data_IF_340911735653
#
_entry.id   IF_340911735653
#
_cell.length_a   1.000
_cell.length_b   1.000
_cell.length_c   1.000
_cell.angle_alpha   90.00
_cell.angle_beta   90.00
_cell.angle_gamma   90.00
#
_symmetry.space_group_name_H-M   'P 1'
#
loop_
_entity.id
_entity.type
_entity.pdbx_description
1 polymer ?
#
# COMPACT_ATOMS: atom_id res chain seq x y z
N UNK A 1 -11.57 11.37 -43.13
CA UNK A 1 -11.12 10.21 -42.27
C UNK A 1 -10.07 10.11 -41.66
N UNK A 2 -9.59 11.33 -40.61
CA UNK A 2 -8.40 12.03 -39.98
C UNK A 2 -8.76 12.40 -39.01
N UNK A 3 -9.56 12.17 -37.84
CA UNK A 3 -9.11 12.96 -36.30
C UNK A 3 -10.24 11.83 -34.97
N UNK A 4 -9.78 11.00 -35.40
CA UNK A 4 -10.03 9.83 -33.90
C UNK A 4 -8.62 9.46 -33.02
N UNK A 5 -6.90 9.13 -34.19
CA UNK A 5 -6.64 8.53 -33.15
C UNK A 5 -5.46 9.76 -32.27
N UNK A 6 -5.97 11.05 -32.07
CA UNK A 6 -5.09 12.15 -31.55
C UNK A 6 -5.28 12.01 -30.05
N UNK A 7 -6.67 11.94 -29.63
CA UNK A 7 -7.17 12.32 -27.96
C UNK A 7 -6.29 10.77 -26.91
N UNK A 8 -6.13 9.99 -27.56
CA UNK A 8 -5.40 8.66 -27.08
C UNK A 8 -4.05 8.54 -26.68
N UNK A 9 -3.30 8.83 -27.66
CA UNK A 9 -1.93 9.11 -27.37
C UNK A 9 -1.08 10.33 -26.12
N UNK A 10 -2.56 11.27 -26.57
CA UNK A 10 -1.97 12.43 -25.41
C UNK A 10 -2.67 12.10 -23.71
N UNK A 11 -3.57 10.92 -24.04
CA UNK A 11 -4.12 10.67 -22.34
C UNK A 11 -2.93 9.62 -21.82
N UNK A 12 -2.44 8.75 -22.70
CA UNK A 12 -0.94 7.51 -22.09
C UNK A 12 0.04 8.16 -21.87
N UNK A 13 0.65 9.51 -22.66
CA UNK A 13 1.46 10.40 -22.03
C UNK A 13 1.55 10.92 -21.35
N UNK A 14 -0.16 12.21 -20.65
CA UNK A 14 -0.14 12.77 -19.74
C UNK A 14 -0.10 12.08 -18.49
N UNK A 15 -0.64 10.75 -18.86
CA UNK A 15 -0.88 9.91 -17.73
C UNK A 15 0.42 9.17 -17.66
N UNK A 16 1.18 8.68 -18.50
CA UNK A 16 2.48 8.44 -18.15
C UNK A 16 3.70 9.23 -17.37
N UNK A 17 3.12 10.73 -17.58
CA UNK A 17 4.10 12.32 -17.54
C UNK A 17 3.16 12.42 -15.65
N UNK A 18 2.30 12.26 -15.68
CA UNK A 18 1.65 12.40 -14.14
C UNK A 18 2.08 11.37 -13.11
N UNK A 19 2.48 10.24 -13.61
CA UNK A 19 2.87 9.17 -12.98
C UNK A 19 4.51 9.64 -12.63
N UNK A 20 5.25 9.64 -13.71
CA UNK A 20 6.60 9.63 -13.37
C UNK A 20 6.69 10.86 -12.52
N UNK A 21 6.39 12.19 -12.84
CA UNK A 21 6.10 13.41 -11.90
C UNK A 21 5.87 13.26 -10.49
N UNK A 22 5.19 12.41 -10.30
CA UNK A 22 4.79 12.09 -8.61
C UNK A 22 5.45 10.67 -8.11
N UNK A 23 6.12 10.16 -9.16
CA UNK A 23 6.92 9.25 -8.78
C UNK A 23 8.08 9.49 -8.30
N UNK A 24 8.59 11.21 -9.28
CA UNK A 24 9.54 12.10 -9.02
C UNK A 24 9.49 12.88 -7.56
N UNK A 25 8.43 13.41 -6.84
CA UNK A 25 7.79 14.11 -6.25
C UNK A 25 7.65 13.30 -4.58
N UNK A 26 7.39 11.78 -5.22
CA UNK A 26 7.44 10.66 -3.82
C UNK A 26 9.13 10.70 -3.56
N UNK A 27 9.89 10.13 -4.94
CA UNK A 27 11.35 10.30 -4.36
C UNK A 27 11.91 11.53 -3.95
N UNK A 28 11.67 12.40 -4.09
CA UNK A 28 12.06 13.79 -3.63
C UNK A 28 12.05 13.66 -1.79
N UNK A 29 10.29 13.58 -1.40
CA UNK A 29 9.77 13.40 -0.21
C UNK A 29 10.80 12.31 0.69
N UNK A 30 10.74 11.35 -0.12
CA UNK A 30 11.52 10.01 0.83
C UNK A 30 13.35 10.63 1.34
N UNK A 31 13.69 11.04 0.02
CA UNK A 31 15.22 12.10 0.13
C UNK A 31 15.00 12.88 0.46
N UNK A 32 14.33 13.98 1.23
CA UNK A 32 13.80 14.50 2.13
C UNK A 32 13.62 14.74 3.70
N UNK A 33 13.24 13.18 3.79
CA UNK A 33 12.95 12.28 5.34
C UNK A 33 14.23 11.89 5.39
N UNK A 34 14.61 11.11 4.30
CA UNK A 34 16.28 10.48 4.75
C UNK A 34 17.32 11.56 5.40
N UNK A 35 17.13 12.56 4.51
CA UNK A 35 18.26 13.84 5.08
C UNK A 35 17.48 14.56 6.22
N UNK A 36 16.26 14.47 6.58
CA UNK A 36 16.01 14.83 7.86
C UNK A 36 16.64 13.82 8.98
N UNK A 37 16.06 12.58 8.91
CA UNK A 37 16.48 11.46 9.73
C UNK A 37 18.00 11.20 9.49
N UNK A 38 19.17 11.48 8.85
CA UNK A 38 20.61 11.58 8.76
C UNK A 38 20.96 12.59 9.36
N UNK A 39 19.90 13.97 10.05
CA UNK A 39 20.20 15.27 10.86
C UNK A 39 19.60 14.78 11.86
N UNK A 40 18.83 14.59 12.29
CA UNK A 40 18.48 14.03 13.36
C UNK A 40 19.39 12.85 14.28
N UNK A 41 19.73 12.38 13.13
CA UNK A 41 20.50 10.80 13.77
C UNK A 41 22.18 11.88 14.42
N UNK A 42 22.63 12.96 13.76
CA UNK A 42 23.75 13.63 13.58
C UNK A 42 23.22 14.44 15.10
N UNK A 43 22.48 14.89 15.62
CA UNK A 43 21.55 15.92 16.57
C UNK A 43 21.59 14.57 17.80
N UNK A 44 21.09 13.75 17.46
CA UNK A 44 20.86 12.55 18.52
C UNK A 44 22.27 12.05 19.27
N UNK A 45 22.95 12.36 18.36
CA UNK A 45 24.76 11.67 18.81
C UNK A 45 24.91 12.69 20.02
N UNK A 46 24.82 13.55 19.70
CA UNK A 46 25.01 14.83 21.03
C UNK A 46 24.53 14.51 22.42
N UNK A 47 23.37 13.90 21.95
CA UNK A 47 22.15 13.86 23.19
C UNK A 47 22.84 12.68 23.78
N UNK A 48 23.56 11.59 22.91
CA UNK A 48 24.07 10.67 23.56
C UNK A 48 24.74 10.58 24.66
N UNK A 49 25.51 11.42 24.40
CA UNK A 49 26.46 12.06 25.52
C UNK A 49 26.14 12.68 26.78
N UNK A 50 24.83 12.75 26.65
CA UNK A 50 23.93 13.19 27.94
C UNK A 50 23.42 12.30 28.66
N UNK A 51 23.11 10.99 28.45
CA UNK A 51 22.45 10.42 28.05
C UNK A 51 23.20 9.12 29.32
N UNK A 52 24.26 9.19 29.61
CA UNK A 52 25.03 8.47 30.60
C UNK A 52 24.30 9.19 32.06
N UNK A 53 24.36 10.05 32.14
CA UNK A 53 22.89 10.59 33.20
C UNK A 53 22.00 9.73 33.77
N UNK A 54 21.20 9.72 32.30
CA UNK A 54 20.07 9.82 32.77
C UNK A 54 19.59 8.33 32.53
N UNK A 55 20.73 7.45 32.34
CA UNK A 55 20.45 6.24 32.84
C UNK A 55 20.36 5.80 34.21
N UNK A 56 21.03 6.34 35.19
CA UNK A 56 21.25 6.64 36.59
C UNK A 56 20.00 7.16 37.32
N UNK A 57 18.87 7.62 36.74
CA UNK A 57 17.49 8.15 36.96
C UNK A 57 16.80 7.54 36.18
N UNK A 58 16.92 6.84 35.50
CA UNK A 58 15.74 5.92 34.70
C UNK A 58 16.05 4.05 35.99
N UNK A 59 17.26 4.13 36.22
CA UNK A 59 17.33 3.02 37.28
C UNK A 59 16.66 3.15 38.26
N UNK A 60 16.34 3.88 39.03
CA UNK A 60 15.90 4.09 40.07
C UNK A 60 13.94 4.34 40.28
N UNK A 61 13.84 4.50 38.55
CA UNK A 61 12.13 4.14 38.19
C UNK A 61 12.11 2.82 37.96
N UNK A 62 13.05 1.93 37.30
CA UNK A 62 12.65 0.36 37.14
C UNK A 62 13.32 -0.39 38.35
N UNK A 63 13.35 -0.52 39.44
CA UNK A 63 13.79 -1.42 40.38
C UNK A 63 13.34 -2.51 40.05
N UNK A 64 11.98 -3.15 39.35
CA UNK A 64 11.38 -4.33 39.00
C UNK A 64 11.74 -4.82 37.69
N UNK A 65 12.40 -6.13 37.58
CA UNK A 65 12.43 -7.15 36.22
C UNK A 65 11.65 -6.68 35.29
N UNK A 66 10.04 -7.19 35.98
CA UNK A 66 8.64 -7.09 35.46
C UNK A 66 8.36 -5.87 34.91
N UNK A 67 8.65 -4.66 35.50
CA UNK A 67 8.44 -3.31 34.68
C UNK A 67 9.69 -3.16 33.70
N UNK A 68 10.10 -3.39 33.40
CA UNK A 68 11.75 -3.18 32.41
C UNK A 68 11.33 -4.01 31.71
N UNK A 69 10.99 -5.13 31.23
CA UNK A 69 9.93 -6.21 30.03
C UNK A 69 8.70 -5.30 30.02
N UNK A 70 8.33 -4.93 30.60
CA UNK A 70 6.87 -4.61 30.15
C UNK A 70 7.54 -2.82 29.55
N UNK A 71 8.42 -1.65 30.21
CA UNK A 71 8.64 -0.91 29.64
C UNK A 71 9.20 -1.05 28.10
N UNK A 72 9.89 -1.60 27.81
CA UNK A 72 10.53 -2.34 26.21
C UNK A 72 9.44 -2.41 25.81
N UNK A 73 8.65 -3.01 26.05
CA UNK A 73 7.10 -3.62 25.04
C UNK A 73 6.35 -2.15 24.97
N UNK A 74 5.99 -1.53 25.31
CA UNK A 74 5.57 -0.52 25.80
C UNK A 74 6.13 0.55 24.88
N UNK A 75 7.63 0.84 24.71
CA UNK A 75 8.40 1.29 23.88
C UNK A 75 7.87 1.08 22.66
N UNK A 76 8.23 -0.39 22.18
CA UNK A 76 7.86 -0.65 21.15
C UNK A 76 6.72 -0.59 20.22
N UNK A 77 5.60 -0.87 21.33
CA UNK A 77 4.38 -0.43 20.76
C UNK A 77 4.16 1.08 20.42
N UNK A 78 4.36 1.83 21.13
CA UNK A 78 4.12 3.04 21.12
C UNK A 78 5.04 3.44 19.33
N UNK A 79 6.16 2.89 19.61
CA UNK A 79 6.99 3.10 17.81
C UNK A 79 6.14 2.73 16.55
N UNK A 80 5.66 1.32 17.02
CA UNK A 80 4.77 0.72 15.81
C UNK A 80 3.27 1.63 16.02
N UNK A 81 2.99 2.11 16.59
CA UNK A 81 1.49 2.62 17.06
C UNK A 81 1.75 4.08 15.85
N UNK A 82 3.07 4.71 15.57
CA UNK A 82 2.84 5.94 15.37
C UNK A 82 3.85 5.74 13.87
N UNK A 83 4.01 4.43 13.41
CA UNK A 83 4.88 4.26 11.78
C UNK A 83 3.67 2.77 11.37
N UNK A 84 3.04 2.27 11.51
CA UNK A 84 2.62 1.21 10.98
C UNK A 84 1.29 0.93 11.66
N UNK A 85 0.10 1.62 12.34
CA UNK A 85 -0.34 1.46 13.24
C UNK A 85 -1.71 0.32 13.04
N UNK A 86 -1.69 0.17 11.75
CA UNK A 86 -2.74 -1.12 11.19
C UNK A 86 -2.17 -2.07 10.68
N UNK A 87 -0.83 -2.30 10.40
CA UNK A 87 -0.27 -3.55 9.73
C UNK A 87 0.48 -4.42 10.39
N UNK A 88 0.27 -4.05 12.14
CA UNK A 88 0.79 -5.17 13.21
C UNK A 88 -0.61 -6.12 13.99
N UNK A 89 0.05 -6.90 14.55
CA UNK A 89 -0.63 -7.64 15.22
C UNK A 89 0.14 -7.62 16.66
N UNK A 90 -0.63 -7.80 17.54
CA UNK A 90 -0.22 -8.24 18.64
C UNK A 90 -0.51 -9.68 19.55
N UNK A 91 0.61 -10.12 20.47
CA UNK A 91 0.36 -11.47 20.96
C UNK A 91 -0.06 -12.67 19.87
N UNK A 92 0.66 -12.63 18.88
CA UNK A 92 0.25 -13.56 18.21
C UNK A 92 0.88 -15.07 17.66
N UNK A 93 0.13 -16.09 17.62
CA UNK A 93 0.53 -17.58 17.60
C UNK A 93 1.37 -17.40 16.34
N UNK A 94 2.55 -17.27 16.18
CA UNK A 94 3.69 -17.70 14.90
C UNK A 94 4.31 -18.81 14.66
N UNK A 95 4.42 -19.62 15.85
CA UNK A 95 5.23 -20.94 16.29
C UNK A 95 4.44 -21.96 15.93
N UNK A 96 4.96 -23.00 15.57
CA UNK A 96 4.46 -24.74 15.34
C UNK A 96 3.34 -25.17 17.10
N UNK A 97 3.87 -24.65 18.37
CA UNK A 97 2.76 -24.26 19.00
C UNK A 97 1.94 -23.17 18.89
N UNK A 98 0.45 -23.47 19.92
CA UNK A 98 -0.41 -22.10 19.86
C UNK A 98 0.47 -21.92 21.27
N UNK A 99 1.10 -22.13 22.13
CA UNK A 99 1.57 -21.02 22.98
C UNK A 99 3.06 -20.49 22.79
N UNK A 100 3.21 -20.69 21.41
CA UNK A 100 4.28 -20.02 21.08
C UNK A 100 3.86 -18.56 20.26
N UNK A 101 3.77 -17.59 21.37
CA UNK A 101 3.38 -16.58 20.95
C UNK A 101 4.02 -15.40 20.86
N UNK A 102 4.88 -14.31 19.83
CA UNK A 102 5.10 -13.45 19.67
C UNK A 102 4.77 -12.37 20.17
N UNK A 103 5.53 -11.14 20.67
CA UNK A 103 4.69 -9.87 21.34
C UNK A 103 4.10 -8.87 20.08
N UNK A 104 4.87 -8.86 19.17
CA UNK A 104 4.66 -8.40 17.90
C UNK A 104 4.74 -8.81 16.72
N UNK A 105 3.24 -8.65 15.80
CA UNK A 105 4.09 -9.31 14.47
C UNK A 105 3.30 -8.14 13.38
N UNK A 106 4.09 -7.62 12.21
CA UNK A 106 4.01 -7.03 11.35
C UNK A 106 3.37 -7.83 10.32
N UNK A 107 2.38 -7.65 9.70
CA UNK A 107 1.98 -7.97 8.80
C UNK A 107 2.38 -7.51 7.06
N UNK A 108 2.75 -8.19 6.59
CA UNK A 108 3.64 -7.97 5.20
C UNK A 108 2.65 -8.46 4.53
N UNK A 109 2.14 -7.83 3.41
CA UNK A 109 0.70 -7.93 2.52
C UNK A 109 1.73 -8.96 1.26
N UNK A 110 0.90 -10.07 0.80
CA UNK A 110 1.14 -10.88 -0.28
C UNK A 110 1.45 -10.31 -1.38
N UNK A 111 1.71 -10.86 -2.37
CA UNK A 111 1.51 -10.39 -3.58
C UNK A 111 0.43 -10.91 -4.31
N UNK A 112 -0.12 -12.13 -4.26
CA UNK A 112 -1.20 -13.31 -4.70
C UNK A 112 -2.72 -12.22 -3.58
N UNK A 113 -3.64 -11.91 -4.81
CA UNK A 113 -5.13 -11.84 -4.06
C UNK A 113 -5.69 -12.89 -3.56
N UNK A 114 -6.00 -12.45 -2.31
CA UNK A 114 -6.34 -13.41 -1.19
C UNK A 114 -6.06 -13.94 -0.51
N UNK A 115 -4.30 -14.02 -0.34
CA UNK A 115 -3.56 -14.87 -0.06
C UNK A 115 -2.99 -14.42 1.47
N UNK A 116 -3.22 -14.90 2.91
CA UNK A 116 -2.39 -14.66 3.83
C UNK A 116 -1.66 -13.46 4.02
N UNK A 117 -1.13 -12.61 4.63
CA UNK A 117 -0.14 -11.69 5.11
C UNK A 117 0.75 -13.02 5.77
N UNK A 118 2.25 -12.68 5.36
CA UNK A 118 3.60 -13.11 5.87
C UNK A 118 3.28 -12.14 7.21
N UNK A 119 3.98 -12.91 8.55
CA UNK A 119 3.76 -12.32 9.59
C UNK A 119 5.56 -12.36 9.83
N UNK A 120 5.75 -10.77 10.13
CA UNK A 120 7.44 -10.84 10.49
C UNK A 120 7.20 -10.34 12.15
N UNK A 121 7.99 -11.88 12.85
CA UNK A 121 7.74 -12.12 14.26
C UNK A 121 9.13 -10.41 15.10
N UNK A 122 8.28 -9.69 15.99
CA UNK A 122 9.70 -9.15 16.60
C UNK A 122 9.19 -8.92 17.76
N UNK A 123 9.86 -9.01 18.77
CA UNK A 123 10.26 -9.21 20.62
C UNK A 123 11.04 -8.54 20.96
N UNK A 124 10.64 -8.23 22.11
CA UNK A 124 11.74 -7.17 22.97
C UNK A 124 12.34 -7.64 23.71
N UNK A 125 13.13 -7.34 23.83
CA UNK A 125 14.37 -7.61 24.99
C UNK A 125 14.85 -6.41 25.90
N UNK A 126 15.56 -6.59 26.90
CA UNK A 126 16.16 -5.76 27.80
C UNK A 126 17.01 -6.33 28.96
N UNK A 127 17.76 -7.12 28.38
CA UNK A 127 19.01 -7.67 29.51
C UNK A 127 19.47 -6.53 30.42
N UNK A 128 18.92 -5.75 31.06
CA UNK A 128 19.43 -4.31 31.92
C UNK A 128 20.67 -4.64 32.98
N UNK A 129 20.66 -5.43 33.63
CA UNK A 129 21.02 -6.16 34.80
C UNK A 129 22.90 -6.62 34.19
N UNK A 130 22.14 -6.98 32.63
CA UNK A 130 24.01 -7.55 32.42
C UNK A 130 24.65 -6.37 31.57
N UNK A 131 23.63 -5.08 31.06
CA UNK A 131 24.22 -3.83 30.41
C UNK A 131 24.68 -3.38 31.52
N UNK A 132 23.96 -2.96 32.74
CA UNK A 132 24.89 -2.26 33.58
C UNK A 132 26.08 -2.93 34.15
N UNK A 133 25.93 -3.79 34.67
CA UNK A 133 26.96 -4.66 35.16
C UNK A 133 28.27 -4.11 34.21
N UNK A 134 28.16 -4.38 32.61
CA UNK A 134 29.06 -3.71 31.74
C UNK A 134 29.84 -2.53 31.83
N UNK A 135 28.60 -1.67 31.74
CA UNK A 135 28.81 0.02 31.88
C UNK A 135 29.77 -0.09 33.12
N UNK A 136 29.09 -0.62 34.68
CA UNK A 136 29.96 -0.36 35.50
C UNK A 136 31.31 -0.65 35.68
N UNK A 137 31.85 -1.79 34.53
CA UNK A 137 32.82 -2.61 35.25
C UNK A 137 33.55 -1.30 34.08
N UNK A 138 33.35 -0.67 32.97
CA UNK A 138 33.67 -0.22 32.21
C UNK A 138 33.95 1.42 32.83
N UNK A 139 32.83 2.13 33.61
CA UNK A 139 33.46 3.24 34.64
C UNK A 139 34.65 3.07 35.53
N UNK A 140 34.71 1.70 35.88
CA UNK A 140 35.85 1.73 36.87
C UNK A 140 36.86 1.11 36.22
N UNK A 141 36.94 0.99 34.60
CA UNK A 141 38.37 0.80 34.56
C UNK A 141 38.92 -0.26 34.91
N UNK A 142 37.47 -1.78 35.09
CA UNK A 142 38.14 -2.98 35.34
C UNK A 142 38.30 -3.51 34.24
N UNK A 143 39.37 -3.62 33.40
CA UNK A 143 39.45 -4.63 32.45
C UNK A 143 39.15 -5.97 32.39
N UNK A 144 38.81 -7.22 33.89
CA UNK A 144 38.32 -8.39 33.63
C UNK A 144 37.60 -8.18 34.15
N UNK A 145 37.04 -7.41 35.00
CA UNK A 145 35.48 -7.10 35.21
C UNK A 145 34.89 -7.06 33.65
N UNK A 146 35.08 -6.06 32.70
CA UNK A 146 34.72 -5.46 31.60
C UNK A 146 33.98 -6.70 30.74
N UNK A 147 35.20 -7.60 30.85
CA UNK A 147 35.38 -8.57 29.75
C UNK A 147 34.77 -10.02 30.25
N UNK A 148 34.29 -10.43 31.69
CA UNK A 148 33.61 -11.01 31.90
C UNK A 148 32.05 -10.59 31.33
N UNK A 149 31.77 -9.48 31.70
CA UNK A 149 30.53 -8.52 31.82
C UNK A 149 30.00 -8.56 30.50
N UNK A 150 30.74 -8.29 29.62
CA UNK A 150 30.36 -8.40 28.21
C UNK A 150 30.11 -10.04 27.40
N UNK A 151 31.10 -10.75 27.93
CA UNK A 151 30.63 -12.29 27.57
C UNK A 151 29.41 -12.88 28.49
N UNK A 152 28.98 -12.06 29.85
CA UNK A 152 27.83 -12.60 30.15
C UNK A 152 26.77 -11.94 29.47
N UNK A 153 26.62 -10.77 28.86
CA UNK A 153 25.78 -10.10 27.82
C UNK A 153 25.06 -10.82 26.81
N UNK A 154 26.34 -10.82 26.32
CA UNK A 154 26.58 -12.00 24.98
C UNK A 154 25.62 -13.08 25.21
N UNK A 155 26.21 -14.12 26.56
CA UNK A 155 25.34 -15.78 26.19
C UNK A 155 24.15 -15.20 26.43
N UNK A 156 23.42 -13.87 27.44
CA UNK A 156 22.26 -13.90 27.62
C UNK A 156 21.36 -13.63 26.38
N UNK A 157 22.07 -12.98 25.27
CA UNK A 157 21.29 -12.21 23.91
C UNK A 157 21.46 -13.36 23.37
N UNK A 158 22.20 -15.02 23.45
CA UNK A 158 22.59 -16.13 22.80
C UNK A 158 20.95 -16.85 23.41
N UNK A 159 20.68 -16.62 24.78
CA UNK A 159 19.43 -17.39 25.74
C UNK A 159 18.85 -16.67 24.46
N UNK A 160 18.37 -15.22 24.48
CA UNK A 160 17.04 -14.85 24.11
C UNK A 160 16.61 -14.99 22.19
N UNK A 161 17.74 -15.25 21.80
CA UNK A 161 17.55 -15.83 21.11
C UNK A 161 16.99 -17.12 20.01
N UNK A 162 17.75 -18.24 21.19
CA UNK A 162 16.99 -19.25 20.88
C UNK A 162 15.68 -18.99 21.01
N UNK A 163 15.38 -18.61 22.35
CA UNK A 163 13.62 -18.60 22.52
C UNK A 163 12.80 -17.72 20.97
N UNK A 164 13.42 -16.61 20.59
CA UNK A 164 12.65 -16.05 19.69
C UNK A 164 12.83 -16.32 18.31
N UNK A 165 13.79 -17.48 18.34
CA UNK A 165 13.70 -18.62 16.84
C UNK A 165 12.63 -18.93 16.54
N UNK A 166 11.95 -20.05 18.06
CA UNK A 166 10.57 -20.74 18.13
C UNK A 166 9.63 -19.81 17.08
N UNK A 167 9.66 -18.38 17.15
CA UNK A 167 8.04 -17.57 16.33
C UNK A 167 8.68 -17.98 14.74
N UNK A 168 9.67 -18.97 14.37
CA UNK A 168 10.18 -18.35 12.99
C UNK A 168 9.49 -19.77 12.20
N UNK A 169 8.46 -19.80 11.59
CA UNK A 169 7.18 -20.58 10.81
C UNK A 169 6.49 -20.37 9.84
N UNK A 170 8.09 -20.55 9.07
CA UNK A 170 7.50 -20.37 7.34
C UNK A 170 6.72 -21.46 6.36
N UNK A 171 5.99 -20.95 5.69
CA UNK A 171 5.53 -19.90 5.13
C UNK A 171 4.65 -18.97 5.73
N UNK A 172 4.07 -18.72 6.65
CA UNK A 172 3.57 -18.73 8.15
C UNK A 172 4.38 -16.76 8.78
N UNK A 173 5.55 -16.94 8.53
CA UNK A 173 6.63 -16.03 8.66
C UNK A 173 7.10 -15.77 7.96
N UNK A 174 8.13 -14.82 8.43
CA UNK A 174 9.05 -14.32 7.62
C UNK A 174 9.96 -15.05 7.94
N UNK A 175 11.15 -15.79 7.01
CA UNK A 175 12.32 -17.02 7.18
C UNK A 175 13.35 -16.22 8.69
N UNK A 176 13.30 -14.93 8.93
CA UNK A 176 13.64 -14.32 10.07
C UNK A 176 13.02 -13.62 10.92
N UNK A 177 13.33 -13.48 12.10
CA UNK A 177 12.52 -12.86 12.96
C UNK A 177 13.38 -11.59 13.52
N UNK A 178 12.57 -10.55 14.38
CA UNK A 178 13.82 -9.02 14.80
C UNK A 178 13.45 -9.59 16.56
N UNK A 179 14.89 -9.23 16.70
CA UNK A 179 14.65 -8.79 18.79
C UNK A 179 15.34 -7.24 18.72
N UNK A 180 14.09 -6.69 19.75
CA UNK A 180 14.41 -5.48 19.77
C UNK A 180 14.41 -5.62 20.86
N UNK A 181 16.05 -4.33 20.71
CA UNK A 181 16.89 -4.49 22.03
C UNK A 181 16.74 -2.53 22.68
N UNK A 182 16.03 -2.68 23.81
CA UNK A 182 15.27 -1.36 23.92
C UNK A 182 15.97 0.11 24.10
N UNK A 183 17.15 -0.04 24.40
CA UNK A 183 17.99 1.59 24.17
C UNK A 183 19.30 1.17 22.91
N UNK A 184 19.63 2.33 22.30
CA UNK A 184 20.70 2.34 21.44
C UNK A 184 21.99 2.02 22.14
N UNK A 185 22.16 2.22 23.30
CA UNK A 185 23.79 2.08 24.13
C UNK A 185 23.63 0.42 23.72
N UNK A 186 22.48 -0.73 24.38
CA UNK A 186 22.52 -1.65 23.86
C UNK A 186 22.94 -2.05 23.04
N UNK A 187 21.72 -1.64 21.75
CA UNK A 187 22.04 -2.11 19.97
C UNK A 187 23.53 -1.65 19.99
N UNK A 188 23.93 -1.09 20.40
CA UNK A 188 25.55 -0.38 20.04
C UNK A 188 26.54 -1.50 20.37
N UNK A 189 26.24 -2.01 21.33
CA UNK A 189 27.28 -2.82 22.31
C UNK A 189 27.11 -3.94 21.72
N UNK A 190 25.93 -4.38 21.60
CA UNK A 190 25.82 -6.13 20.55
C UNK A 190 26.23 -5.73 18.98
N UNK A 191 25.99 -4.85 18.74
CA UNK A 191 25.90 -4.69 17.03
C UNK A 191 27.88 -4.59 16.49
N UNK A 192 28.31 -3.97 18.01
CA UNK A 192 30.22 -3.67 17.75
C UNK A 192 30.91 -5.12 18.54
N UNK A 193 30.50 -5.87 18.57
CA UNK A 193 30.80 -7.33 19.04
C UNK A 193 31.73 -7.65 18.14
N UNK A 194 32.79 -8.02 18.78
CA UNK A 194 34.32 -8.05 18.20
C UNK A 194 33.54 -9.94 17.90
N UNK A 195 33.15 -10.17 19.11
CA UNK A 195 32.71 -11.85 19.16
C UNK A 195 32.17 -12.94 17.71
N UNK A 196 32.03 -11.76 16.90
CA UNK A 196 31.02 -12.21 15.68
C UNK A 196 29.97 -12.67 16.23
N UNK A 197 29.37 -12.09 17.54
CA UNK A 197 27.84 -12.42 17.62
C UNK A 197 26.44 -11.68 16.84
N UNK A 198 26.70 -10.51 16.32
CA UNK A 198 25.80 -9.88 15.34
C UNK A 198 25.91 -10.81 14.08
N UNK A 199 27.06 -11.71 13.53
CA UNK A 199 26.85 -12.71 12.33
C UNK A 199 25.75 -14.30 13.09
N UNK A 200 26.57 -14.35 13.97
CA UNK A 200 26.14 -15.51 14.50
C UNK A 200 24.90 -15.84 14.82
N UNK A 201 24.00 -14.64 15.20
CA UNK A 201 22.31 -14.00 15.53
C UNK A 201 22.61 -14.31 14.34
N UNK A 202 22.11 -14.08 13.77
CA UNK A 202 22.05 -13.64 11.95
C UNK A 202 22.54 -15.06 11.07
N UNK A 203 23.05 -15.55 11.16
CA UNK A 203 23.03 -16.81 10.09
C UNK A 203 22.59 -18.25 11.08
N UNK A 204 22.97 -18.30 12.38
CA UNK A 204 22.30 -19.73 13.00
C UNK A 204 21.18 -19.67 13.29
N UNK A 205 20.62 -18.09 13.89
CA UNK A 205 19.50 -18.33 14.54
C UNK A 205 18.27 -17.61 13.64
N UNK A 206 18.89 -17.04 12.44
CA UNK A 206 17.97 -16.01 11.72
C UNK A 206 17.31 -14.96 12.44
N UNK A 207 18.22 -14.25 13.78
CA UNK A 207 17.55 -13.18 14.17
C UNK A 207 18.59 -12.03 13.83
N UNK A 208 17.46 -10.54 13.31
CA UNK A 208 17.70 -9.41 13.45
C UNK A 208 17.95 -8.44 14.83
N UNK A 209 19.15 -8.08 15.07
CA UNK A 209 18.84 -7.03 16.20
C UNK A 209 18.51 -5.43 15.32
N UNK A 210 17.58 -5.26 16.56
CA UNK A 210 17.13 -3.93 16.15
C UNK A 210 17.22 -2.82 17.72
N UNK A 211 17.78 -1.93 17.39
CA UNK A 211 17.56 -0.87 18.20
C UNK A 211 16.71 0.32 18.09
N UNK A 212 16.25 1.03 18.80
CA UNK A 212 15.16 1.86 18.23
C UNK A 212 14.89 2.89 17.09
N UNK A 213 16.08 3.57 16.91
CA UNK A 213 16.07 4.36 15.85
C UNK A 213 16.64 3.23 14.61
N UNK A 214 17.14 2.38 15.04
CA UNK A 214 17.07 1.15 13.37
C UNK A 214 15.41 0.55 13.30
N UNK A 215 15.03 -0.24 14.31
CA UNK A 215 13.33 -0.17 14.31
C UNK A 215 12.53 0.59 13.22
N UNK A 216 12.17 1.84 13.67
CA UNK A 216 11.71 3.12 13.08
C UNK A 216 12.29 2.94 12.02
N UNK A 217 14.04 3.02 11.23
CA UNK A 217 14.23 3.37 10.00
C UNK A 217 13.28 2.14 9.33
N UNK A 218 13.32 0.99 9.57
CA UNK A 218 13.27 -0.04 9.10
C UNK A 218 11.20 0.09 9.01
N UNK A 219 11.06 -0.22 9.62
CA UNK A 219 9.15 0.74 9.52
C UNK A 219 8.87 1.33 9.07
N UNK A 220 9.51 2.82 8.98
CA UNK A 220 9.00 3.56 7.92
C UNK A 220 9.30 2.89 6.75
N UNK A 221 10.27 2.47 6.51
CA UNK A 221 10.72 1.87 5.12
C UNK A 221 9.69 0.30 4.22
N UNK A 222 9.53 -0.02 5.45
CA UNK A 222 8.37 -1.27 5.11
C UNK A 222 6.78 -0.43 4.64
N UNK A 223 6.81 0.15 5.88
CA UNK A 223 5.06 1.39 5.42
C UNK A 223 5.20 1.89 3.96
N UNK A 224 6.80 2.66 3.55
CA UNK A 224 6.34 2.72 2.05
C UNK A 224 6.54 2.27 0.69
N UNK A 225 6.87 0.96 1.05
CA UNK A 225 6.99 -0.54 0.13
C UNK A 225 5.26 -0.45 0.19
N UNK A 226 5.01 -1.00 1.44
CA UNK A 226 3.38 -1.46 1.60
C UNK A 226 2.59 -0.71 0.76
N UNK A 227 2.51 0.83 0.93
CA UNK A 227 2.10 2.05 0.10
C UNK A 227 2.06 1.82 -1.37
N UNK A 228 3.20 1.23 -1.89
CA UNK A 228 3.94 1.40 -3.11
C UNK A 228 2.60 0.24 -3.83
N UNK A 229 3.25 -0.72 -3.34
CA UNK A 229 2.53 -2.18 -3.45
C UNK A 229 0.80 -1.71 -3.80
N UNK A 230 0.40 -1.20 -2.85
CA UNK A 230 -1.19 -1.35 -2.85
C UNK A 230 -1.74 -0.03 -3.98
N UNK A 231 -1.01 1.16 -4.14
CA UNK A 231 -0.93 2.01 -5.14
C UNK A 231 -1.26 1.12 -6.60
N UNK A 232 -0.03 0.21 -6.56
CA UNK A 232 0.27 -0.58 -7.60
C UNK A 232 -1.14 -1.16 -8.08
N UNK A 233 -1.41 -1.75 -7.61
CA UNK A 233 -2.23 -2.53 -7.21
C UNK A 233 -4.00 -2.19 -7.69
N UNK A 234 -4.26 -1.23 -7.61
CA UNK A 234 -5.28 0.08 -7.52
C UNK A 234 -4.90 0.36 -9.10
N UNK A 235 -3.67 0.85 -9.51
CA UNK A 235 -3.11 1.27 -10.95
C UNK A 235 -3.76 0.00 -11.57
N UNK A 236 -3.43 -0.84 -11.53
CA UNK A 236 -3.47 -2.12 -12.36
C UNK A 236 -5.44 -2.64 -12.27
N UNK A 237 -6.16 -2.47 -11.29
CA UNK A 237 -7.30 -2.41 -11.09
C UNK A 237 -7.79 -1.11 -12.06
N UNK A 238 -7.81 -0.13 -12.14
CA UNK A 238 -7.97 1.13 -12.99
C UNK A 238 -7.76 0.51 -14.27
N UNK A 239 -6.72 0.26 -14.80
CA UNK A 239 -6.54 -0.48 -16.16
C UNK A 239 -7.57 -1.19 -16.71
N UNK A 240 -7.71 -1.86 -15.49
CA UNK A 240 -8.37 -3.53 -16.42
C UNK A 240 -10.05 -2.76 -16.27
N UNK A 241 -10.19 -1.53 -15.66
CA UNK A 241 -11.55 -0.89 -16.42
C UNK A 241 -11.56 -0.30 -16.98
N UNK A 242 -10.72 0.37 -17.73
CA UNK A 242 -10.26 1.34 -19.21
C UNK A 242 -10.37 0.59 -19.73
N UNK A 243 -9.72 -1.14 -19.88
CA UNK A 243 -9.46 -1.16 -21.26
C UNK A 243 -11.04 -2.24 -21.32
N UNK A 244 -11.99 -2.43 -20.32
CA UNK A 244 -13.44 -3.21 -20.55
C UNK A 244 -14.09 -1.63 -20.72
N UNK A 245 -13.96 -0.49 -20.35
CA UNK A 245 -14.51 0.54 -20.60
C UNK A 245 -14.41 0.98 -22.47
N UNK A 246 -13.42 0.85 -23.05
CA UNK A 246 -12.81 0.59 -24.25
C UNK A 246 -13.47 -0.01 -25.47
N UNK A 247 -13.46 -1.39 -24.71
CA UNK A 247 -14.26 -2.14 -25.30
C UNK A 247 -15.67 -2.19 -24.97
N UNK A 248 -16.66 -1.46 -24.67
CA UNK A 248 -17.46 -0.80 -24.38
C UNK A 248 -17.99 -0.02 -25.51
N UNK A 249 -17.20 0.72 -25.62
CA UNK A 249 -17.18 2.03 -26.59
C UNK A 249 -17.16 1.68 -28.15
N UNK A 250 -16.07 0.83 -28.56
CA UNK A 250 -15.76 0.14 -29.78
C UNK A 250 -17.16 -0.32 -30.33
N UNK A 251 -18.07 -1.12 -29.05
CA UNK A 251 -19.57 -2.11 -29.25
C UNK A 251 -20.38 -0.18 -29.87
N UNK A 252 -20.84 0.07 -28.68
CA UNK A 252 -21.53 1.49 -29.07
C UNK A 252 -21.14 2.54 -29.99
N UNK A 253 -19.71 2.23 -30.69
CA UNK A 253 -19.96 2.82 -32.34
C UNK A 253 -20.56 1.76 -33.59
N UNK A 254 -20.31 0.67 -33.36
CA UNK A 254 -20.69 -0.40 -33.85
C UNK A 254 -22.29 0.01 -34.06
N UNK A 255 -22.56 0.08 -32.88
CA UNK A 255 -24.28 -0.43 -32.80
C UNK A 255 -25.00 1.36 -33.30
N UNK A 256 -24.28 1.95 -33.27
CA UNK A 256 -24.49 3.91 -33.68
C UNK A 256 -24.68 3.57 -35.16
N UNK A 257 -23.00 3.13 -35.92
CA UNK A 257 -23.25 3.16 -37.25
C UNK A 257 -24.28 2.24 -37.65
N UNK A 258 -24.75 1.35 -36.92
CA UNK A 258 -25.96 0.38 -37.46
C UNK A 258 -27.36 1.19 -37.66
N UNK A 259 -27.27 1.85 -36.62
CA UNK A 259 -28.60 2.89 -36.81
C UNK A 259 -28.75 4.21 -37.31
N UNK A 260 -27.53 4.91 -37.66
CA UNK A 260 -27.22 5.96 -38.63
C UNK A 260 -27.78 5.02 -40.15
N UNK A 261 -27.40 4.31 -40.50
CA UNK A 261 -27.57 3.43 -41.73
C UNK A 261 -28.98 3.04 -42.05
N UNK A 262 -29.93 2.57 -40.94
CA UNK A 262 -30.99 2.04 -40.59
C UNK A 262 -32.04 3.75 -41.14
N UNK A 263 -31.39 4.94 -40.19
CA UNK A 263 -31.42 5.74 -40.62
C UNK A 263 -31.99 6.46 -42.21
N UNK A 264 -30.62 6.02 -42.60
CA UNK A 264 -30.45 6.62 -43.80
C UNK A 264 -31.58 5.82 -45.23
N UNK A 265 -31.64 4.34 -44.59
CA UNK A 265 -32.42 3.48 -45.35
C UNK A 265 -34.18 3.54 -45.23
N UNK A 266 -34.30 4.25 -44.15
CA UNK A 266 -35.65 4.55 -43.81
C UNK A 266 -36.09 6.17 -44.81
N UNK A 267 -34.78 6.71 -44.80
CA UNK A 267 -34.49 8.31 -45.45
C UNK A 267 -35.19 8.10 -47.53
N UNK A 268 -33.96 7.20 -47.47
CA UNK A 268 -34.27 6.81 -49.29
C UNK A 268 -36.11 5.98 -49.57
N UNK A 269 -36.30 5.57 -48.65
CA UNK A 269 -37.70 4.63 -48.31
C UNK A 269 -38.93 5.96 -48.79
N UNK A 270 -38.63 7.02 -48.16
CA UNK A 270 -39.22 8.22 -48.04
C UNK A 270 -39.16 8.94 -49.17
N UNK A 271 -37.97 9.25 -49.69
CA UNK A 271 -37.73 9.43 -51.10
C UNK A 271 -38.74 8.93 -52.04
N UNK A 272 -38.38 7.64 -52.18
CA UNK A 272 -39.10 7.21 -53.26
C UNK A 272 -40.31 7.08 -53.12
N UNK A 273 -41.34 7.03 -52.18
CA UNK A 273 -42.73 7.07 -52.03
C UNK A 273 -42.89 8.47 -51.92
N UNK A 274 -42.12 9.78 -51.93
CA UNK A 274 -42.56 11.14 -52.46
C UNK A 274 -42.60 11.63 -53.63
N UNK A 275 -41.36 10.43 -54.63
CA UNK A 275 -41.33 10.25 -56.04
C UNK A 275 -43.02 9.82 -56.41
N UNK A 276 -43.00 8.74 -55.88
CA UNK A 276 -44.35 8.03 -56.28
C UNK A 276 -45.50 8.93 -56.56
N UNK A 277 -45.40 9.51 -55.11
CA UNK A 277 -46.80 10.39 -54.87
C UNK A 277 -47.10 11.60 -55.65
N UNK A 278 -45.54 11.93 -55.85
CA UNK A 278 -45.40 13.26 -57.32
C UNK A 278 -45.91 12.86 -58.76
N UNK A 279 -45.60 11.64 -59.07
CA UNK A 279 -46.25 11.03 -60.40
C UNK A 279 -47.37 10.75 -60.41
N UNK A 280 -47.78 10.49 -59.54
CA UNK A 280 -49.42 9.76 -59.14
C UNK A 280 -50.63 11.49 -59.63
N UNK A 281 -49.74 12.81 -58.75
CA UNK A 281 -50.30 13.85 -58.80
C UNK A 281 -50.50 14.57 -59.85
N UNK A 282 -49.32 14.24 -61.03
CA UNK A 282 -49.40 14.31 -62.56
C UNK A 282 -49.85 13.93 -63.13
N UNK A 283 -50.09 12.96 -62.73
CA UNK A 283 -51.25 11.99 -64.02
C UNK A 283 -52.89 12.54 -63.41
N UNK A 284 -52.97 13.00 -62.19
CA UNK A 284 -54.57 13.56 -62.06
C UNK A 284 -54.96 14.56 -62.31
N UNK A 285 -53.68 15.40 -62.58
CA UNK A 285 -53.66 16.69 -62.98
C UNK A 285 -55.17 16.81 -64.37
N UNK A 286 -55.73 16.43 -64.57
CA UNK A 286 -56.74 16.29 -65.66
C UNK A 286 -58.49 15.73 -65.19
N UNK A 287 -58.32 15.11 -63.75
CA UNK A 287 -59.43 14.88 -62.92
C UNK A 287 -60.13 16.17 -62.19
N UNK A 288 -61.37 16.61 -62.56
CA UNK A 288 -62.29 17.20 -61.45
C UNK A 288 -62.30 17.50 -60.40
N UNK A 289 -61.42 18.28 -59.96
CA UNK A 289 -61.48 18.51 -57.76
C UNK A 289 -62.52 18.51 -57.44
N UNK A 290 -62.81 17.42 -56.78
CA UNK A 290 -63.68 17.67 -55.61
C UNK A 290 -63.80 18.24 -54.28
N UNK A 291 -64.74 18.70 -53.76
CA UNK A 291 -64.14 19.46 -52.25
C UNK A 291 -63.79 18.31 -50.89
N UNK A 292 -63.32 18.32 -50.55
CA UNK A 292 -62.31 17.48 -49.37
C UNK A 292 -63.12 16.72 -48.75
N UNK A 293 -64.59 17.47 -48.32
CA UNK A 293 -65.38 16.71 -47.64
C UNK A 293 -65.74 15.03 -48.17
N UNK A 294 -66.04 15.64 -49.42
CA UNK A 294 -66.59 14.84 -50.40
C UNK A 294 -65.65 13.51 -51.11
N UNK A 295 -64.17 14.45 -51.23
CA UNK A 295 -62.90 13.41 -51.15
C UNK A 295 -62.71 12.00 -50.24
N UNK A 296 -63.45 12.51 -48.77
CA UNK A 296 -62.85 11.61 -47.81
C UNK A 296 -64.05 10.57 -47.56
N UNK A 297 -65.08 10.86 -47.39
CA UNK A 297 -66.70 10.20 -47.62
C UNK A 297 -66.38 8.93 -48.71
N UNK A 298 -65.84 9.51 -49.85
CA UNK A 298 -65.83 8.11 -51.23
C UNK A 298 -64.44 7.62 -50.73
N UNK A 299 -63.26 7.78 -50.30
CA UNK A 299 -62.38 7.16 -49.79
C UNK A 299 -62.30 6.22 -48.84
N UNK A 300 -63.14 6.32 -47.67
CA UNK A 300 -63.71 6.13 -46.17
C UNK A 300 -62.14 6.54 -45.58
N UNK A 301 -61.52 7.37 -45.37
CA UNK A 301 -60.39 7.80 -44.74
C UNK A 301 -60.79 8.47 -43.49
N UNK A 302 -60.67 8.09 -42.62
CA UNK A 302 -60.94 8.15 -40.82
C UNK A 302 -60.30 9.31 -40.44
N UNK A 303 -60.81 10.57 -40.27
CA UNK A 303 -60.27 11.81 -39.75
C UNK A 303 -59.24 11.71 -38.44
N UNK A 304 -58.38 10.69 -38.19
CA UNK A 304 -57.90 10.34 -36.83
C UNK A 304 -56.05 11.05 -37.21
N UNK A 305 -55.96 11.24 -38.25
CA UNK A 305 -54.51 11.47 -38.74
C UNK A 305 -53.88 13.06 -38.88
N UNK A 306 -54.53 13.93 -38.88
CA UNK A 306 -54.28 15.24 -39.06
C UNK A 306 -54.53 16.55 -38.31
N UNK A 307 -53.77 16.22 -37.21
CA UNK A 307 -53.97 17.30 -35.89
C UNK A 307 -53.05 16.80 -34.86
N UNK A 308 -51.33 17.31 -35.32
CA UNK A 308 -50.39 17.50 -34.33
C UNK A 308 -49.16 18.22 -35.02
N UNK A 309 -49.40 19.40 -35.81
CA UNK A 309 -48.66 20.24 -35.93
C UNK A 309 -49.12 21.39 -35.97
N UNK A 310 -49.10 22.33 -34.74
CA UNK A 310 -48.43 23.88 -35.09
C UNK A 310 -49.29 23.82 -32.67
N UNK A 311 -47.87 23.83 -32.14
CA UNK A 311 -48.09 24.94 -31.30
C UNK A 311 -46.87 24.28 -30.33
N UNK A 312 -45.78 25.28 -30.34
CA UNK A 312 -44.42 25.70 -29.29
C UNK A 312 -43.24 25.15 -29.82
#
# INVERSE_FOLDING_TARGET
VQTCALPILTVDEKLTSTLTTRLDSSFKTVSEQLEKLYKSLGEMKELSNGVTSNVTTLNRVLTNVKARGTWAEVQLKGILDQTIPTMYEENVATGEKATERVEFAVKIPSSEKGAEPTLLPIDSKFPMEDYIRLCDAADNADAAALAAARKALEDRILGEAKEIRKYINVPKTTPYAIMYLATEGLYAEIASSRSGLPEKLQNEYNIMIAGPITITALLNSLSMGFKTVAINEKANEVRKLLAACKTQYDIFGTVLQKAKKKIDDAGRSLDDAQHRNSIIQKKLRGVEDIERSEAENILSIDQGLVDTEDDN
#
